data_IF_655143370914
#
_entry.id   IF_655143370914
#
_cell.length_a   1.000
_cell.length_b   1.000
_cell.length_c   1.000
_cell.angle_alpha   90.00
_cell.angle_beta   90.00
_cell.angle_gamma   90.00
#
_symmetry.space_group_name_H-M   'P 1'
#
loop_
_entity.id
_entity.type
_entity.pdbx_description
1 polymer ?
#
# COMPACT_ATOMS: atom_id res chain seq x y z
N UNK A 1 27.05 31.85 56.40
CA UNK A 1 26.26 31.69 55.16
C UNK A 1 26.49 30.34 54.29
N UNK A 2 26.03 29.75 54.26
CA UNK A 2 26.15 28.39 53.67
C UNK A 2 25.50 28.30 52.50
N UNK A 3 25.84 28.59 50.74
CA UNK A 3 25.02 28.73 49.44
C UNK A 3 24.68 27.22 49.21
N UNK A 4 23.97 26.77 49.65
CA UNK A 4 23.70 24.94 48.95
C UNK A 4 23.29 25.35 47.62
N UNK A 5 24.28 24.84 46.65
CA UNK A 5 23.48 24.91 45.19
C UNK A 5 22.53 23.99 44.75
N UNK A 6 21.62 23.84 44.05
CA UNK A 6 20.72 22.87 44.18
C UNK A 6 20.89 22.33 42.38
N UNK A 7 21.42 21.38 42.28
CA UNK A 7 21.77 20.96 41.08
C UNK A 7 20.58 20.42 40.59
N UNK A 8 19.74 20.90 39.42
CA UNK A 8 18.70 20.44 38.70
C UNK A 8 18.93 19.63 37.89
N UNK A 9 19.19 18.36 38.20
CA UNK A 9 18.88 17.31 36.65
C UNK A 9 17.92 17.14 36.00
N UNK A 10 17.88 17.98 35.07
CA UNK A 10 16.68 17.55 33.77
C UNK A 10 16.88 16.19 33.14
N UNK A 11 15.50 15.65 33.33
CA UNK A 11 15.54 13.94 33.10
C UNK A 11 15.17 14.28 31.73
N UNK A 12 15.75 14.31 30.09
CA UNK A 12 14.90 14.82 29.15
C UNK A 12 14.35 12.89 28.82
N UNK A 13 13.39 12.99 28.72
CA UNK A 13 12.80 11.51 28.41
C UNK A 13 12.47 11.28 27.23
N UNK A 14 13.83 10.24 26.77
CA UNK A 14 13.38 10.00 25.29
C UNK A 14 12.58 9.40 25.03
N UNK A 15 11.27 9.65 24.47
CA UNK A 15 9.89 8.70 23.39
C UNK A 15 10.51 8.49 22.66
N UNK A 16 10.90 7.25 22.90
CA UNK A 16 10.72 6.42 21.22
C UNK A 16 9.99 5.80 20.78
N UNK A 17 9.25 6.44 19.94
CA UNK A 17 7.94 5.55 19.07
C UNK A 17 8.59 4.16 18.33
N UNK A 18 8.21 3.39 18.68
CA UNK A 18 8.27 2.28 18.15
C UNK A 18 6.82 2.47 16.81
N UNK A 19 7.04 2.68 15.78
CA UNK A 19 6.28 2.45 14.74
C UNK A 19 5.90 1.11 14.33
N UNK A 20 5.46 0.19 14.97
CA UNK A 20 4.86 -0.56 13.83
C UNK A 20 4.16 -0.82 12.91
N UNK A 21 4.89 -1.36 12.16
CA UNK A 21 4.75 -1.18 10.90
C UNK A 21 3.87 -2.12 10.72
N UNK A 22 2.48 -2.39 9.93
CA UNK A 22 1.44 -2.98 9.52
C UNK A 22 1.46 -4.22 8.69
N UNK A 23 1.94 -5.34 9.11
CA UNK A 23 2.51 -6.52 8.13
C UNK A 23 1.40 -6.91 7.32
N UNK A 24 1.16 -6.96 6.08
CA UNK A 24 -0.05 -7.27 5.45
C UNK A 24 -0.12 -8.83 5.45
N UNK A 25 -1.15 -9.52 5.61
CA UNK A 25 -1.74 -11.03 6.02
C UNK A 25 -1.45 -11.81 5.12
N UNK A 26 -0.33 -12.16 4.51
CA UNK A 26 -0.10 -13.21 4.07
C UNK A 26 -0.58 -14.54 3.71
N UNK A 27 -0.02 -14.70 4.87
CA UNK A 27 -0.80 -16.28 5.59
C UNK A 27 -1.78 -16.54 6.65
N UNK A 28 -2.46 -15.52 6.29
CA UNK A 28 -3.94 -15.85 7.17
C UNK A 28 -4.91 -16.40 6.17
N UNK A 29 -4.68 -17.75 6.43
CA UNK A 29 -6.04 -18.54 5.94
C UNK A 29 -7.47 -18.54 6.61
N UNK A 30 -8.25 -17.01 6.41
CA UNK A 30 -9.08 -17.00 7.13
C UNK A 30 -10.07 -15.78 6.24
N UNK A 31 -11.32 -16.27 6.84
CA UNK A 31 -12.45 -15.36 6.63
C UNK A 31 -12.50 -13.92 5.53
N UNK A 32 -12.37 -14.02 4.38
CA UNK A 32 -12.20 -12.99 3.66
C UNK A 32 -13.69 -13.08 3.00
N UNK A 33 -13.98 -11.84 3.10
CA UNK A 33 -15.41 -11.82 2.52
C UNK A 33 -15.62 -11.48 1.32
N UNK A 34 -16.01 -11.94 0.28
CA UNK A 34 -16.31 -11.59 -0.85
C UNK A 34 -17.19 -10.37 -1.00
N UNK A 35 -16.61 -8.94 -1.58
CA UNK A 35 -17.42 -8.04 -2.34
C UNK A 35 -17.93 -8.04 -3.55
N UNK A 36 -16.58 -8.72 -4.53
CA UNK A 36 -17.28 -9.37 -6.21
C UNK A 36 -16.81 -10.15 -6.46
N UNK A 37 -17.22 -10.75 -7.02
CA UNK A 37 -16.90 -12.38 -7.63
C UNK A 37 -16.61 -12.85 -9.14
N UNK A 38 -16.30 -11.61 -10.03
CA UNK A 38 -16.65 -11.51 -11.39
C UNK A 38 -15.19 -12.14 -11.69
N UNK A 39 -14.71 -11.45 -12.87
CA UNK A 39 -13.28 -11.99 -13.46
C UNK A 39 -12.17 -11.42 -12.41
N UNK A 40 -12.79 -10.20 -12.09
CA UNK A 40 -12.01 -9.74 -10.51
C UNK A 40 -12.51 -10.50 -9.60
N UNK A 41 -11.93 -10.97 -8.63
CA UNK A 41 -12.16 -11.53 -7.11
C UNK A 41 -12.21 -10.36 -6.03
N UNK A 42 -12.82 -9.68 -5.64
CA UNK A 42 -12.30 -8.81 -4.69
C UNK A 42 -13.09 -8.75 -3.49
N UNK A 43 -12.03 -9.28 -2.10
CA UNK A 43 -12.50 -9.37 -0.90
C UNK A 43 -11.78 -8.31 0.04
N UNK A 44 -12.52 -8.40 1.69
CA UNK A 44 -11.99 -7.71 2.25
C UNK A 44 -12.10 -8.61 3.43
N UNK A 45 -11.36 -8.33 4.47
CA UNK A 45 -11.14 -8.79 6.10
C UNK A 45 -10.54 -7.60 7.08
N UNK A 46 -11.23 -7.65 8.39
CA UNK A 46 -10.31 -7.21 9.53
C UNK A 46 -9.45 -7.90 9.61
N UNK A 47 -7.87 -7.23 9.87
CA UNK A 47 -6.87 -7.85 10.14
C UNK A 47 -6.33 -6.56 11.17
N UNK A 48 -5.77 -6.89 12.50
CA UNK A 48 -5.16 -6.53 13.41
C UNK A 48 -5.52 -4.73 13.67
N UNK A 49 -6.89 -5.02 13.47
CA UNK A 49 -7.61 -3.74 13.86
C UNK A 49 -7.83 -2.47 12.46
N UNK A 50 -7.35 -3.23 10.91
CA UNK A 50 -7.48 -2.37 10.09
C UNK A 50 -8.38 -3.16 9.09
N UNK A 51 -8.61 -2.31 8.01
CA UNK A 51 -9.26 -3.07 7.10
C UNK A 51 -8.47 -3.28 5.89
N UNK A 52 -8.52 -4.86 5.44
CA UNK A 52 -7.48 -5.38 4.53
C UNK A 52 -8.57 -5.65 3.00
N UNK A 53 -7.89 -5.21 2.09
CA UNK A 53 -8.53 -5.58 1.05
C UNK A 53 -7.69 -6.45 -0.17
N UNK A 54 -8.22 -7.26 -0.79
CA UNK A 54 -7.68 -7.91 -1.86
C UNK A 54 -8.28 -8.27 -3.18
N UNK A 55 -7.21 -7.88 -4.30
CA UNK A 55 -8.22 -8.34 -5.62
C UNK A 55 -7.41 -9.06 -6.46
N UNK A 56 -7.85 -10.17 -6.64
CA UNK A 56 -6.96 -10.89 -7.76
C UNK A 56 -7.55 -11.56 -8.87
N UNK A 57 -6.90 -11.48 -10.53
CA UNK A 57 -6.98 -11.61 -11.49
C UNK A 57 -5.98 -12.53 -11.87
N UNK A 58 -6.48 -13.86 -12.90
CA UNK A 58 -5.90 -14.25 -14.07
C UNK A 58 -5.32 -13.53 -15.16
N UNK A 59 -3.78 -13.25 -15.07
CA UNK A 59 -3.38 -12.04 -16.05
C UNK A 59 -2.60 -13.09 -17.39
N UNK A 60 -3.17 -12.38 -18.73
CA UNK A 60 -2.17 -13.20 -19.63
C UNK A 60 -0.76 -12.65 -19.88
N UNK A 61 -0.14 -12.77 -18.77
CA UNK A 61 1.41 -12.33 -18.59
C UNK A 61 2.55 -13.12 -18.29
N UNK A 62 3.28 -13.24 -18.54
CA UNK A 62 4.52 -13.64 -17.45
C UNK A 62 4.77 -13.07 -16.18
N UNK A 63 5.00 -14.10 -15.37
CA UNK A 63 5.28 -13.46 -13.72
C UNK A 63 6.80 -12.69 -14.11
N UNK A 64 7.67 -12.46 -15.26
CA UNK A 64 8.66 -11.61 -15.39
C UNK A 64 8.05 -10.33 -15.60
N UNK A 65 7.72 -9.90 -16.68
CA UNK A 65 6.67 -9.03 -17.23
C UNK A 65 6.09 -8.04 -15.93
N UNK A 66 5.40 -8.85 -15.40
CA UNK A 66 4.53 -8.46 -14.07
C UNK A 66 5.86 -7.83 -13.24
N UNK A 67 6.65 -8.81 -12.92
CA UNK A 67 7.81 -7.83 -12.15
C UNK A 67 8.20 -7.04 -12.50
N UNK A 68 8.68 -6.53 -13.63
CA UNK A 68 8.84 -5.94 -14.35
C UNK A 68 8.29 -4.14 -14.22
N UNK A 69 6.99 -4.78 -14.45
CA UNK A 69 6.34 -3.34 -14.91
C UNK A 69 5.81 -3.11 -13.24
N UNK A 70 5.96 -3.71 -12.33
CA UNK A 70 5.77 -3.66 -10.57
C UNK A 70 7.29 -2.95 -10.06
N UNK A 71 7.72 -3.06 -10.70
CA UNK A 71 9.02 -2.43 -10.23
C UNK A 71 9.88 -0.68 -11.16
N UNK A 72 8.95 -0.57 -12.01
CA UNK A 72 9.16 0.53 -12.24
C UNK A 72 8.37 2.10 -11.74
N UNK A 73 8.44 1.92 -10.59
CA UNK A 73 7.92 2.71 -9.47
C UNK A 73 7.77 4.29 -10.01
N UNK A 74 8.67 4.59 -10.55
CA UNK A 74 8.99 6.13 -11.14
C UNK A 74 8.24 6.18 -12.23
N UNK A 75 7.46 5.50 -12.70
CA UNK A 75 6.57 5.91 -13.98
C UNK A 75 5.49 4.91 -13.46
N UNK A 76 4.57 4.93 -12.16
CA UNK A 76 3.43 4.20 -12.07
C UNK A 76 2.39 5.24 -12.20
N UNK A 77 2.54 6.97 -12.16
CA UNK A 77 1.99 7.96 -12.56
C UNK A 77 0.79 7.81 -14.27
N UNK A 78 1.81 6.73 -15.32
CA UNK A 78 2.05 6.23 -16.65
C UNK A 78 0.71 5.15 -16.39
N UNK A 79 0.67 3.89 -15.98
CA UNK A 79 -0.03 3.09 -15.19
C UNK A 79 -0.97 2.60 -14.47
N UNK A 80 -1.27 3.79 -13.39
CA UNK A 80 -2.23 3.92 -12.46
C UNK A 80 -2.57 5.59 -12.44
N UNK A 81 -3.69 5.48 -13.25
CA UNK A 81 -4.90 7.19 -13.89
C UNK A 81 -4.67 7.51 -12.71
N UNK A 82 -4.80 7.06 -11.01
CA UNK A 82 -4.82 7.78 -10.08
C UNK A 82 -3.71 8.14 -9.55
N UNK A 83 -2.36 7.88 -9.74
CA UNK A 83 -1.12 8.15 -9.48
C UNK A 83 -0.85 9.45 -10.29
N UNK A 84 -1.09 10.65 -9.58
CA UNK A 84 -0.36 11.86 -10.36
C UNK A 84 1.40 12.04 -9.66
N UNK A 85 1.58 11.76 -8.89
CA UNK A 85 3.26 11.76 -8.85
C UNK A 85 3.61 10.36 -8.33
N UNK A 86 4.40 10.00 -8.64
CA UNK A 86 5.45 9.00 -7.79
C UNK A 86 6.88 9.09 -8.05
N UNK A 87 7.86 9.00 -7.46
CA UNK A 87 9.18 9.53 -6.72
C UNK A 87 10.00 8.41 -6.01
N UNK A 88 10.92 7.98 -6.49
CA UNK A 88 12.15 7.13 -5.82
C UNK A 88 13.26 8.21 -5.02
N UNK A 89 12.58 8.24 -3.50
CA UNK A 89 13.71 8.72 -2.64
C UNK A 89 14.99 7.77 -2.44
N UNK A 90 14.78 6.28 -2.31
CA UNK A 90 15.91 5.51 -2.89
C UNK A 90 15.34 4.48 -3.32
N UNK A 91 16.83 3.58 -3.25
CA UNK A 91 16.22 2.12 -4.33
C UNK A 91 14.96 1.80 -3.97
N UNK A 92 14.38 1.45 -3.02
CA UNK A 92 13.33 1.26 -1.75
C UNK A 92 12.18 1.93 -1.67
N UNK A 93 12.56 3.30 -1.33
CA UNK A 93 11.28 4.12 -0.74
C UNK A 93 10.95 4.83 -1.34
N UNK A 94 9.22 4.99 -1.74
CA UNK A 94 8.80 5.73 -3.03
C UNK A 94 8.14 6.60 -2.12
N UNK A 95 7.92 7.56 -2.61
CA UNK A 95 6.93 9.09 -2.26
C UNK A 95 5.35 8.97 -3.64
N UNK A 96 4.43 8.52 -3.37
CA UNK A 96 3.26 8.32 -3.78
C UNK A 96 1.99 9.58 -3.20
N UNK A 97 1.72 10.16 -4.44
CA UNK A 97 0.34 11.11 -4.46
C UNK A 97 -0.76 10.46 -5.45
N UNK A 98 -1.90 10.57 -4.52
CA UNK A 98 -3.23 9.80 -5.53
C UNK A 98 -4.08 11.07 -5.35
N UNK A 99 -4.61 11.08 -6.91
CA UNK A 99 -5.87 11.85 -6.77
C UNK A 99 -7.17 10.97 -6.40
N UNK A 100 -7.86 11.77 -5.66
CA UNK A 100 -9.62 11.10 -4.96
C UNK A 100 -9.97 12.01 -5.93
N UNK A 101 -11.70 11.42 -6.18
CA UNK A 101 -12.66 12.25 -6.37
C UNK A 101 -13.07 13.17 -6.11
N UNK A 102 -13.93 14.37 -6.39
CA UNK A 102 -13.67 15.61 -5.57
C UNK A 102 -15.27 15.40 -5.10
N UNK A 103 -15.81 15.36 -3.47
CA UNK A 103 -14.94 16.52 -2.91
C UNK A 103 -13.78 15.99 -1.98
N UNK A 104 -13.46 15.17 -1.98
CA UNK A 104 -12.42 14.47 -1.40
C UNK A 104 -10.90 14.79 -1.50
N UNK A 105 -9.71 15.00 -0.49
CA UNK A 105 -8.34 15.22 -0.60
C UNK A 105 -7.73 14.46 -1.10
N UNK A 106 -7.17 14.82 -1.60
CA UNK A 106 -6.12 13.77 -2.68
C UNK A 106 -5.33 12.64 -1.27
N UNK A 107 -4.74 11.72 -1.61
CA UNK A 107 -4.15 10.51 -0.76
C UNK A 107 -2.07 10.85 -0.85
N UNK A 108 -1.26 10.83 -0.10
CA UNK A 108 -0.26 11.10 0.32
C UNK A 108 0.53 9.89 1.08
N UNK A 109 1.76 9.10 0.17
CA UNK A 109 2.23 8.11 1.52
C UNK A 109 3.65 7.95 0.70
N UNK A 110 4.30 7.35 1.47
CA UNK A 110 5.91 7.10 1.82
C UNK A 110 5.81 5.83 1.70
N UNK A 111 6.43 5.17 1.06
CA UNK A 111 6.17 3.37 0.91
C UNK A 111 7.69 3.00 0.95
N UNK A 112 8.13 2.32 1.51
CA UNK A 112 8.96 1.20 1.54
C UNK A 112 8.88 -0.10 0.96
N UNK A 113 9.55 -0.63 -0.02
CA UNK A 113 9.20 -1.70 -1.09
C UNK A 113 10.53 -2.85 -0.63
N UNK A 114 9.43 -4.27 -0.22
CA UNK A 114 10.50 -5.23 -0.34
C UNK A 114 10.15 -6.46 -0.80
N UNK A 115 11.10 -7.06 -1.11
CA UNK A 115 10.74 -8.06 -2.27
C UNK A 115 10.76 -9.82 -1.28
N UNK A 116 10.10 -10.74 -1.55
CA UNK A 116 10.49 -12.11 -0.87
C UNK A 116 9.51 -13.01 -2.07
N UNK A 117 10.36 -14.53 -2.06
CA UNK A 117 9.84 -15.37 -2.45
C UNK A 117 9.03 -16.65 -1.37
N UNK A 118 8.26 -16.98 -1.74
CA UNK A 118 7.66 -18.62 -1.06
C UNK A 118 6.83 -19.16 -1.86
N UNK A 119 8.01 -19.99 -2.13
CA UNK A 119 7.86 -21.23 -2.59
C UNK A 119 8.08 -21.03 -3.97
N UNK A 120 7.12 -21.11 -5.08
CA UNK A 120 6.86 -20.64 -6.54
C UNK A 120 6.23 -18.96 -6.28
N UNK A 121 5.62 -18.53 -5.42
CA UNK A 121 5.20 -17.20 -5.59
C UNK A 121 6.49 -16.36 -5.34
N UNK A 122 6.25 -15.26 -5.82
CA UNK A 122 7.06 -14.01 -5.97
C UNK A 122 6.50 -12.61 -5.15
N UNK A 123 6.79 -12.11 -3.99
CA UNK A 123 5.79 -10.98 -2.87
C UNK A 123 6.69 -10.05 -3.07
N UNK A 124 6.17 -8.49 -3.60
CA UNK A 124 6.40 -7.78 -3.69
C UNK A 124 5.62 -6.57 -2.35
N UNK A 125 6.22 -6.37 -1.62
CA UNK A 125 5.61 -6.05 -0.23
C UNK A 125 5.63 -4.72 -0.09
N UNK A 126 5.00 -3.56 0.38
CA UNK A 126 5.17 -2.05 0.69
C UNK A 126 4.49 -1.75 2.14
N UNK A 127 5.07 -0.68 2.66
CA UNK A 127 4.21 -0.29 4.00
C UNK A 127 4.72 0.99 4.34
N UNK A 128 4.51 1.79 5.09
CA UNK A 128 4.51 3.32 5.12
C UNK A 128 5.83 3.34 5.98
N UNK A 129 6.84 3.87 5.79
CA UNK A 129 7.77 4.70 6.34
C UNK A 129 8.11 6.36 6.68
N UNK A 130 8.89 6.47 7.42
CA UNK A 130 9.26 7.70 8.79
C UNK A 130 10.51 7.91 8.48
N UNK A 131 11.46 6.73 7.57
CA UNK A 131 12.84 6.75 6.90
C UNK A 131 12.95 8.48 6.85
N UNK A 132 12.65 8.80 6.00
CA UNK A 132 12.80 9.67 4.57
C UNK A 132 11.19 10.94 5.03
N UNK A 133 11.95 11.99 5.75
CA UNK A 133 11.22 12.87 5.85
C UNK A 133 10.87 13.67 4.46
N UNK A 134 8.74 13.96 4.09
CA UNK A 134 8.76 14.84 3.11
C UNK A 134 7.89 15.62 3.95
N UNK A 135 7.70 16.52 3.31
CA UNK A 135 6.17 17.74 3.70
C UNK A 135 5.23 17.12 2.92
N UNK A 136 3.98 17.10 3.59
CA UNK A 136 2.67 17.10 3.04
C UNK A 136 2.16 18.39 2.88
N UNK A 137 1.50 18.33 1.48
CA UNK A 137 0.98 19.36 0.82
C UNK A 137 -0.03 19.49 1.72
N UNK A 138 -0.65 20.42 1.31
CA UNK A 138 -2.50 20.68 2.69
C UNK A 138 -3.58 20.25 1.39
N UNK A 139 -3.37 19.69 0.60
CA UNK A 139 -4.33 19.16 -0.43
C UNK A 139 -4.79 17.95 -0.15
N UNK A 140 -3.71 17.15 0.34
CA UNK A 140 -3.61 16.09 0.74
C UNK A 140 -3.18 15.34 1.86
N UNK A 141 -4.27 13.81 2.24
CA UNK A 141 -3.98 13.18 3.80
C UNK A 141 -2.79 12.29 3.42
N UNK A 142 -2.17 12.35 4.74
CA UNK A 142 -1.09 11.61 4.52
C UNK A 142 -1.28 10.21 5.26
N UNK A 143 -1.11 8.83 4.42
CA UNK A 143 -1.94 7.61 4.78
C UNK A 143 -0.13 6.78 5.77
N UNK A 144 -0.46 7.28 6.85
CA UNK A 144 0.60 6.86 7.76
C UNK A 144 0.72 4.96 7.65
N UNK A 145 -0.60 4.65 7.51
CA UNK A 145 -0.69 2.76 7.68
C UNK A 145 -0.66 2.31 6.21
N UNK A 146 -0.08 2.93 5.62
CA UNK A 146 -0.27 2.71 4.13
C UNK A 146 0.58 0.91 4.28
N UNK A 147 -0.20 0.43 3.68
CA UNK A 147 0.48 -1.10 3.82
C UNK A 147 0.03 -1.69 2.71
N UNK A 148 0.83 -3.00 1.68
CA UNK A 148 -0.14 -3.65 1.30
C UNK A 148 1.11 -4.58 0.05
N UNK A 149 0.90 -5.11 -1.24
CA UNK A 149 1.79 -5.85 -1.91
C UNK A 149 1.27 -6.74 -3.26
N UNK A 150 1.64 -6.97 -3.84
CA UNK A 150 1.58 -7.79 -5.26
C UNK A 150 2.13 -9.54 -4.71
N UNK A 151 1.03 -10.51 -4.73
CA UNK A 151 1.47 -11.47 -5.07
C UNK A 151 1.47 -12.50 -6.29
N UNK A 152 2.71 -12.85 -6.83
CA UNK A 152 2.07 -13.01 -8.24
C UNK A 152 2.91 -14.80 -8.13
N UNK A 153 1.54 -15.30 -8.46
CA UNK A 153 1.63 -16.83 -8.84
C UNK A 153 1.55 -17.18 -10.14
N UNK A 154 2.92 -17.73 -10.50
CA UNK A 154 2.82 -18.71 -12.19
C UNK A 154 1.73 -19.82 -12.45
N UNK A 155 0.80 -19.74 -13.06
CA UNK A 155 0.08 -20.97 -13.32
C UNK A 155 0.87 -21.53 -14.37
N UNK A 156 1.20 -21.43 -15.55
CA UNK A 156 1.80 -21.46 -16.35
C UNK A 156 3.45 -20.38 -17.12
N UNK A 157 3.81 -20.98 -18.01
CA UNK A 157 4.98 -19.68 -18.61
C UNK A 157 4.27 -18.85 -19.34
N UNK A 158 3.12 -18.65 -19.54
CA UNK A 158 2.30 -17.25 -19.63
C UNK A 158 0.89 -16.81 -19.43
N UNK A 159 0.98 -17.24 -18.52
CA UNK A 159 -0.16 -16.95 -17.48
C UNK A 159 0.18 -16.92 -15.90
N UNK A 160 0.18 -15.74 -15.23
CA UNK A 160 0.50 -15.72 -13.69
C UNK A 160 -1.07 -15.05 -13.11
N UNK A 161 -1.01 -15.86 -11.90
CA UNK A 161 -2.04 -15.54 -11.20
C UNK A 161 -1.70 -13.92 -10.37
N UNK A 162 -2.19 -12.76 -10.28
CA UNK A 162 -2.07 -11.94 -9.55
C UNK A 162 -2.72 -11.49 -8.26
N UNK A 163 -2.71 -11.56 -7.55
CA UNK A 163 -3.10 -11.20 -6.17
C UNK A 163 -2.44 -9.48 -5.49
N UNK A 164 -3.66 -7.79 -5.94
CA UNK A 164 -3.00 -7.10 -5.21
C UNK A 164 -3.73 -7.17 -3.47
N UNK A 165 -3.49 -6.96 -2.85
CA UNK A 165 -3.47 -6.62 -1.20
C UNK A 165 -3.04 -5.48 -0.82
N UNK A 166 -3.92 -4.54 -0.54
CA UNK A 166 -4.13 -3.28 0.44
C UNK A 166 -5.23 -3.09 1.69
N UNK A 167 -3.79 -2.38 2.86
CA UNK A 167 -4.70 -1.69 3.54
C UNK A 167 -5.76 -0.90 2.92
N UNK A 168 -7.09 -0.84 3.37
CA UNK A 168 -8.28 -0.28 2.97
C UNK A 168 -8.64 0.85 3.69
N UNK A 169 -8.01 1.65 4.31
CA UNK A 169 -8.17 3.01 5.41
C UNK A 169 -7.81 3.94 4.34
N UNK A 170 -8.90 4.68 4.25
CA UNK A 170 -8.41 5.79 3.72
C UNK A 170 -8.20 7.38 4.68
N UNK A 171 -8.58 7.30 5.55
CA UNK A 171 -8.28 8.50 6.71
C UNK A 171 -8.85 9.52 6.17
N UNK A 172 -9.02 10.83 7.11
CA UNK A 172 -9.29 12.42 6.65
C UNK A 172 -11.01 12.11 6.84
N UNK A 173 -11.36 13.21 5.48
CA UNK A 173 -12.57 13.32 5.46
C UNK A 173 -13.47 11.98 4.42
N UNK A 174 -12.88 11.11 4.14
CA UNK A 174 -13.59 9.91 3.63
C UNK A 174 -14.41 9.24 4.36
N UNK A 175 -15.84 9.03 4.27
CA UNK A 175 -17.17 8.54 4.87
C UNK A 175 -16.81 6.72 4.82
N UNK A 176 -17.09 6.56 6.01
CA UNK A 176 -16.93 5.39 6.45
C UNK A 176 -17.81 4.18 5.26
N UNK A 177 -19.46 5.10 5.33
CA UNK A 177 -20.42 4.42 4.59
C UNK A 177 -19.81 3.98 2.62
N UNK A 178 -19.24 4.97 2.49
CA UNK A 178 -18.44 4.45 0.84
C UNK A 178 -17.00 4.09 0.96
N UNK A 179 -16.81 3.19 1.55
CA UNK A 179 -15.47 2.72 2.39
C UNK A 179 -15.82 1.21 0.82
N UNK A 180 -16.53 0.53 1.45
CA UNK A 180 -17.04 -0.89 0.52
C UNK A 180 -16.92 -0.38 -0.79
N UNK A 181 -17.60 0.60 -1.22
CA UNK A 181 -17.61 1.01 -3.10
C UNK A 181 -16.18 1.41 -3.35
N UNK A 182 -15.78 2.31 -2.39
CA UNK A 182 -13.92 2.33 -2.88
C UNK A 182 -12.69 1.61 -2.95
N UNK A 183 -13.25 0.21 -2.01
CA UNK A 183 -12.09 -0.85 -2.06
C UNK A 183 -12.60 -1.83 -3.60
N UNK A 184 -14.15 -1.57 -3.74
CA UNK A 184 -14.56 -2.77 -5.33
C UNK A 184 -14.09 -1.90 -6.31
N UNK A 185 -14.12 -0.59 -6.03
CA UNK A 185 -13.68 0.75 -7.65
C UNK A 185 -12.19 0.29 -7.70
N UNK A 186 -11.29 0.33 -6.62
CA UNK A 186 -9.51 0.29 -6.53
C UNK A 186 -9.13 -0.75 -7.24
N UNK A 187 -9.92 -2.15 -6.55
CA UNK A 187 -9.30 -3.22 -7.14
C UNK A 187 -9.79 -3.53 -8.33
N UNK A 188 -11.04 -3.26 -8.94
CA UNK A 188 -11.13 -3.00 -10.20
C UNK A 188 -10.09 -1.89 -11.15
N UNK A 189 -10.21 -1.46 -10.84
CA UNK A 189 -9.30 0.06 -11.76
C UNK A 189 -7.66 -0.34 -11.92
N UNK A 190 -7.26 -1.01 -10.47
CA UNK A 190 -5.62 -1.54 -10.67
C UNK A 190 -5.65 -2.59 -11.07
N UNK A 191 -6.03 -3.61 -11.54
CA UNK A 191 -6.13 -4.81 -12.22
C UNK A 191 -6.65 -4.83 -13.88
N UNK A 192 -7.04 -3.70 -14.02
CA UNK A 192 -7.17 -3.21 -15.20
C UNK A 192 -6.31 -2.24 -15.88
N UNK A 193 -5.73 -1.46 -14.75
CA UNK A 193 -4.51 -1.08 -15.53
C UNK A 193 -3.43 -1.70 -16.21
N UNK A 194 -2.98 -2.64 -14.75
CA UNK A 194 -2.24 -3.52 -15.27
C UNK A 194 -2.14 -4.16 -16.40
N UNK A 195 -3.46 -4.86 -16.91
CA UNK A 195 -4.00 -5.80 -18.46
C UNK A 195 -3.78 -4.79 -18.84
N UNK A 196 -4.26 -3.25 -19.25
CA UNK A 196 -3.74 -2.68 -20.02
C UNK A 196 -2.61 -2.30 -20.62
N UNK A 197 -1.44 -1.77 -19.11
CA UNK A 197 -0.33 -1.83 -19.76
C UNK A 197 0.91 -3.46 -20.20
N UNK A 198 0.18 -3.83 -20.08
CA UNK A 198 0.86 -5.29 -20.88
C UNK A 198 0.49 -5.54 -21.94
N UNK A 199 -0.70 -4.75 -22.50
CA UNK A 199 -0.89 -4.91 -24.39
C UNK A 199 -0.25 -3.82 -24.96
#
# INVERSE_FOLDING_TARGET
MIHSSMNKYIYTLLIVSFSFAIQIPLNVDTNWEALETNAIVIQWQRYDGFPFCKATKIISSTMEELIQLLEDKENYYKIFERIEYSKLLTSEIVHIKLDMPFPFSGRDYIVKYTKSNIKNDFIYSFEATAEIAVSIDDDYVRLVNASGGWILHPIDDETTELTYMWNGELLGDFPDWALTRAWIEQGNEVMTWIEDALE
#
